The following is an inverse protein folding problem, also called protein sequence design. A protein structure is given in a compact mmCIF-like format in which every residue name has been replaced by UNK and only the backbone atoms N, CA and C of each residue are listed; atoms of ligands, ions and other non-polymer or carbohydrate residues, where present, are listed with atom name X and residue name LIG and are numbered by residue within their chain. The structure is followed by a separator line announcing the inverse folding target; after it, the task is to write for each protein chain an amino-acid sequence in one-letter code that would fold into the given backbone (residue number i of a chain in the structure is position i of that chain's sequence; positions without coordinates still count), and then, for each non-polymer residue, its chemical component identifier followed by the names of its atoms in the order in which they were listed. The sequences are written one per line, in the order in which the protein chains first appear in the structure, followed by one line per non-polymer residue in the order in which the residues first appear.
data_IF_348137035562
#
_entry.id   IF_348137035562
#
_cell.length_a   1.000
_cell.length_b   1.000
_cell.length_c   1.000
_cell.angle_alpha   90.00
_cell.angle_beta   90.00
_cell.angle_gamma   90.00
#
_symmetry.space_group_name_H-M   'P 1'
#
loop_
_entity.id
_entity.type
_entity.pdbx_description
1 polymer ?
#
# COMPACT_ATOMS: atom_id res chain seq x y z
N UNK A 1 -20.42 18.90 -13.21
CA UNK A 1 -20.96 18.99 -11.24
C UNK A 1 -21.68 17.38 -11.98
N UNK A 2 -21.02 16.60 -11.46
CA UNK A 2 -21.70 15.44 -11.79
C UNK A 2 -22.91 15.22 -10.80
N UNK A 3 -23.79 15.67 -11.10
CA UNK A 3 -25.57 15.14 -10.79
C UNK A 3 -26.07 14.06 -11.05
N UNK A 4 -25.80 13.26 -12.38
CA UNK A 4 -26.06 12.33 -12.96
C UNK A 4 -25.60 11.13 -12.65
N UNK A 5 -24.74 11.15 -11.84
CA UNK A 5 -24.27 10.00 -10.86
C UNK A 5 -24.22 9.87 -9.97
N UNK A 6 -25.12 10.80 -8.77
CA UNK A 6 -25.46 10.88 -7.59
C UNK A 6 -25.96 9.18 -7.05
N UNK A 7 -26.51 8.72 -7.96
CA UNK A 7 -27.54 7.07 -7.06
C UNK A 7 -26.40 5.71 -7.60
N UNK A 8 -25.27 6.31 -8.31
CA UNK A 8 -23.97 5.69 -8.37
C UNK A 8 -22.69 5.51 -7.36
N UNK A 9 -22.61 6.85 -6.91
CA UNK A 9 -22.07 6.70 -5.44
C UNK A 9 -22.23 6.25 -4.34
N UNK A 10 -21.16 5.50 -3.73
CA UNK A 10 -21.50 4.80 -2.33
C UNK A 10 -20.50 5.33 -1.18
N UNK A 11 -21.40 5.58 0.12
CA UNK A 11 -20.60 5.95 1.24
C UNK A 11 -20.33 5.35 2.16
N UNK A 12 -19.03 5.50 1.95
CA UNK A 12 -18.15 4.65 2.57
C UNK A 12 -17.40 5.38 3.70
N UNK A 13 -17.54 4.95 5.61
CA UNK A 13 -16.85 5.77 6.50
C UNK A 13 -17.05 7.72 6.24
N UNK A 14 -18.14 8.15 5.42
CA UNK A 14 -18.36 9.17 5.32
C UNK A 14 -17.79 9.96 4.03
N UNK A 15 -17.24 9.53 3.79
CA UNK A 15 -16.51 9.64 2.22
C UNK A 15 -17.43 9.23 0.75
N UNK A 16 -17.38 10.42 0.31
CA UNK A 16 -18.38 9.59 -1.05
C UNK A 16 -17.11 8.89 -2.50
N UNK A 17 -17.74 7.62 -2.75
CA UNK A 17 -16.70 6.74 -3.30
C UNK A 17 -16.99 6.35 -4.26
N UNK A 18 -16.68 6.49 -5.73
CA UNK A 18 -17.13 6.06 -7.13
C UNK A 18 -17.00 4.31 -7.15
N UNK A 19 -17.98 3.34 -6.94
CA UNK A 19 -17.42 1.91 -7.19
C UNK A 19 -16.39 1.82 -8.28
N UNK A 20 -16.51 2.47 -9.29
CA UNK A 20 -16.02 2.33 -10.50
C UNK A 20 -15.29 3.20 -11.12
N UNK A 21 -13.99 3.45 -11.93
CA UNK A 21 -13.10 4.64 -12.68
C UNK A 21 -12.84 3.98 -13.71
N UNK A 22 -12.34 4.65 -15.06
CA UNK A 22 -11.99 4.43 -16.29
C UNK A 22 -10.82 5.34 -16.22
N UNK A 23 -9.75 5.47 -16.59
CA UNK A 23 -8.55 6.38 -16.82
C UNK A 23 -8.20 6.15 -18.62
N UNK A 24 -8.23 7.20 -19.24
CA UNK A 24 -8.35 7.24 -20.17
C UNK A 24 -7.19 8.18 -20.58
N UNK A 25 -6.29 8.04 -21.75
CA UNK A 25 -4.88 9.00 -22.17
C UNK A 25 -4.51 8.97 -23.28
N UNK A 26 -3.37 9.50 -23.96
CA UNK A 26 -2.66 9.18 -25.01
C UNK A 26 -1.71 7.86 -24.76
N UNK A 27 -1.66 7.38 -25.44
CA UNK A 27 -0.13 6.36 -25.50
C UNK A 27 0.97 6.67 -24.45
N UNK A 28 1.39 6.18 -23.69
CA UNK A 28 2.50 6.93 -22.81
C UNK A 28 2.09 7.88 -21.70
N UNK A 29 0.95 8.16 -21.80
CA UNK A 29 0.75 9.30 -20.73
C UNK A 29 0.73 8.66 -19.18
N UNK A 30 1.31 7.94 -18.74
CA UNK A 30 1.33 7.13 -17.29
C UNK A 30 0.28 6.40 -16.99
N UNK A 31 -0.55 5.94 -17.70
CA UNK A 31 -2.09 5.51 -17.65
C UNK A 31 -1.43 3.98 -16.75
N UNK A 32 -0.80 3.30 -17.34
CA UNK A 32 0.05 1.83 -17.05
C UNK A 32 0.75 2.24 -15.32
N UNK A 33 1.40 3.16 -15.16
CA UNK A 33 2.10 3.04 -14.38
C UNK A 33 1.64 3.60 -12.93
N UNK A 34 -0.31 3.92 -13.49
CA UNK A 34 -1.07 4.19 -11.87
C UNK A 34 -1.09 2.26 -11.25
N UNK A 35 -1.31 1.67 -12.13
CA UNK A 35 -1.43 0.39 -12.50
C UNK A 35 -0.39 -0.55 -11.90
N UNK A 36 0.75 -0.52 -12.07
CA UNK A 36 1.88 -0.86 -11.35
C UNK A 36 2.42 -0.49 -10.40
N UNK A 37 2.16 0.72 -10.27
CA UNK A 37 2.44 1.24 -8.76
C UNK A 37 1.45 0.74 -8.05
N UNK A 38 -0.12 0.44 -7.85
CA UNK A 38 -0.56 0.01 -6.93
C UNK A 38 -0.25 -1.99 -6.68
N UNK A 39 0.00 -2.52 -8.12
CA UNK A 39 0.49 -4.02 -7.86
C UNK A 39 2.13 -3.53 -7.36
N UNK A 40 3.06 -2.86 -7.51
CA UNK A 40 4.22 -2.83 -7.02
C UNK A 40 4.14 -2.67 -5.58
N UNK A 41 3.03 -1.77 -5.19
CA UNK A 41 3.08 -1.83 -3.40
C UNK A 41 2.37 -2.78 -3.12
N UNK A 42 1.56 -3.43 -3.13
CA UNK A 42 0.62 -4.89 -3.24
C UNK A 42 1.98 -5.94 -2.79
N UNK A 43 2.55 -5.86 -4.08
CA UNK A 43 3.38 -7.33 -4.03
C UNK A 43 4.54 -6.89 -2.70
N UNK A 44 5.05 -5.21 -2.24
CA UNK A 44 5.98 -5.16 -1.70
C UNK A 44 5.32 -5.02 0.09
N UNK A 45 3.84 -4.55 0.22
CA UNK A 45 3.43 -5.04 1.11
C UNK A 45 3.54 -6.30 1.77
N UNK A 46 3.22 -7.64 0.42
CA UNK A 46 3.07 -8.59 1.23
C UNK A 46 4.09 -9.88 1.35
N UNK A 47 5.52 -9.46 0.71
CA UNK A 47 6.67 -9.35 0.31
C UNK A 47 7.52 -9.06 0.97
N UNK A 48 7.75 -7.71 1.79
CA UNK A 48 9.03 -7.00 2.10
C UNK A 48 9.23 -7.96 3.48
N UNK A 49 8.61 -8.79 4.01
CA UNK A 49 9.37 -9.39 4.93
C UNK A 49 10.39 -10.48 4.56
N UNK A 50 10.48 -11.12 3.19
CA UNK A 50 11.63 -11.71 3.09
C UNK A 50 12.66 -11.21 2.35
N UNK A 51 12.70 -9.44 2.05
CA UNK A 51 13.43 -9.13 1.25
C UNK A 51 14.94 -8.95 2.65
N UNK A 52 14.45 -8.66 3.91
CA UNK A 52 15.41 -8.10 4.89
C UNK A 52 16.42 -9.61 4.89
N UNK A 53 16.18 -10.37 4.38
CA UNK A 53 17.13 -11.59 4.42
C UNK A 53 18.52 -11.47 3.62
N UNK A 54 18.55 -11.15 2.33
CA UNK A 54 19.53 -10.80 0.99
C UNK A 54 19.07 -10.09 0.49
N UNK A 55 20.22 -8.70 0.06
CA UNK A 55 20.27 -7.68 -0.36
C UNK A 55 20.08 -7.87 -2.19
N UNK A 56 20.47 -9.36 -2.64
CA UNK A 56 19.86 -9.25 -3.82
C UNK A 56 18.55 -9.50 -4.08
N UNK A 57 17.74 -10.61 -3.53
CA UNK A 57 15.91 -10.79 -3.63
C UNK A 57 15.48 -8.91 -2.97
N UNK A 58 16.06 -8.28 -2.61
CA UNK A 58 15.63 -6.72 -2.46
C UNK A 58 16.12 -5.82 -3.77
N UNK A 59 17.34 -5.87 -4.19
CA UNK A 59 17.88 -5.55 -5.36
C UNK A 59 16.64 -5.92 -6.47
N UNK A 60 16.12 -6.94 -6.47
CA UNK A 60 15.38 -7.40 -7.52
C UNK A 60 13.88 -6.87 -7.25
N UNK A 61 13.51 -6.34 -6.51
CA UNK A 61 12.42 -5.88 -5.54
C UNK A 61 12.07 -4.52 -5.82
N UNK A 62 12.65 -4.03 -5.89
CA UNK A 62 13.04 -2.46 -6.27
C UNK A 62 12.06 -1.93 -6.90
N UNK A 63 10.85 -0.56 -6.99
CA UNK A 63 11.08 -0.29 -7.79
C UNK A 63 12.03 0.77 -9.21
N UNK A 64 11.06 0.35 -10.62
CA UNK A 64 12.26 0.96 -11.67
C UNK A 64 12.06 1.86 -11.75
N UNK A 65 12.59 3.33 -11.33
CA UNK A 65 12.59 4.35 -11.40
C UNK A 65 12.71 5.56 -12.95
N UNK A 66 11.84 6.39 -13.03
CA UNK A 66 12.14 7.10 -14.65
C UNK A 66 13.50 7.19 -14.96
N UNK A 67 13.77 6.62 -15.95
CA UNK A 67 15.49 6.41 -16.34
C UNK A 67 15.34 7.37 -17.60
N UNK A 68 14.77 8.20 -18.25
CA UNK A 68 14.47 9.31 -18.91
C UNK A 68 15.43 10.96 -18.24
N UNK A 69 15.09 11.06 -17.18
CA UNK A 69 15.45 11.91 -16.04
C UNK A 69 16.10 11.68 -14.79
N UNK A 70 17.45 12.42 -15.35
CA UNK A 70 18.67 12.47 -14.21
C UNK A 70 18.41 12.41 -13.15
N UNK A 71 17.91 13.29 -12.32
CA UNK A 71 16.85 13.67 -11.44
C UNK A 71 16.17 12.53 -10.86
N UNK A 72 15.12 12.17 -11.50
CA UNK A 72 14.49 10.74 -11.17
C UNK A 72 15.07 9.18 -10.86
N UNK A 73 16.21 8.96 -11.38
CA UNK A 73 17.10 8.09 -11.39
C UNK A 73 17.72 7.57 -9.68
N UNK A 74 17.92 8.42 -8.76
CA UNK A 74 18.32 8.50 -7.78
C UNK A 74 17.38 9.20 -6.51
N UNK A 75 16.34 9.55 -7.17
CA UNK A 75 14.85 9.80 -6.64
C UNK A 75 13.80 8.80 -5.83
N UNK A 76 13.91 9.15 -4.26
CA UNK A 76 13.17 7.93 -3.67
C UNK A 76 11.55 7.72 -4.33
N UNK A 77 10.51 6.64 -4.60
CA UNK A 77 9.81 6.36 -4.92
C UNK A 77 8.48 6.31 -3.62
N UNK A 78 7.64 7.41 -3.74
CA UNK A 78 6.42 7.57 -2.97
C UNK A 78 5.42 6.87 -3.74
N UNK A 79 4.29 5.78 -2.41
CA UNK A 79 3.51 5.38 -2.55
C UNK A 79 2.58 5.77 -1.02
N UNK A 80 1.00 6.37 -1.73
CA UNK A 80 0.10 6.32 -0.44
C UNK A 80 -0.99 5.76 -1.34
N UNK A 81 -1.69 5.53 -0.22
CA UNK A 81 -3.26 5.27 -0.50
C UNK A 81 -4.18 5.46 0.46
N UNK A 82 -5.29 5.74 0.41
CA UNK A 82 -6.61 5.85 1.23
C UNK A 82 -7.47 4.62 0.72
N UNK A 83 -8.15 4.63 2.18
CA UNK A 83 -8.78 3.12 2.22
C UNK A 83 -9.69 3.07 3.09
N UNK A 84 -10.99 2.21 3.19
CA UNK A 84 -11.83 1.57 4.26
C UNK A 84 -11.53 0.30 4.11
N UNK A 85 -11.85 -0.75 5.53
CA UNK A 85 -11.76 -1.93 5.67
C UNK A 85 -13.34 -2.05 5.49
N UNK A 86 -13.95 -3.21 4.61
CA UNK A 86 -14.95 -3.65 4.43
C UNK A 86 -15.13 -4.54 5.79
N UNK A 87 -16.59 -4.18 6.74
CA UNK A 87 -16.82 -5.16 7.77
C UNK A 87 -16.43 -4.69 8.92
N UNK A 88 -15.42 -3.79 9.29
CA UNK A 88 -14.84 -3.00 10.14
C UNK A 88 -16.12 -2.49 11.34
N UNK A 89 -16.92 -2.72 12.69
CA UNK A 89 -17.76 -2.99 13.05
C UNK A 89 -17.91 -0.97 13.60
N UNK A 90 -16.30 -0.38 13.65
CA UNK A 90 -16.27 1.13 13.52
C UNK A 90 -15.35 1.55 12.11
N UNK A 91 -16.34 2.20 11.04
CA UNK A 91 -16.05 2.67 9.93
C UNK A 91 -14.85 3.94 10.07
N UNK A 92 -13.92 3.51 9.46
CA UNK A 92 -12.69 4.21 9.34
C UNK A 92 -12.10 4.39 8.55
N UNK A 93 -11.62 5.77 8.09
CA UNK A 93 -10.27 5.91 6.80
C UNK A 93 -9.29 5.19 7.47
N UNK A 94 -7.95 5.26 6.25
CA UNK A 94 -6.92 4.70 6.64
C UNK A 94 -6.17 5.48 6.01
N UNK A 95 -4.89 6.21 6.39
CA UNK A 95 -3.83 6.45 5.50
C UNK A 95 -2.32 6.06 5.54
N UNK A 96 -2.08 4.96 4.28
CA UNK A 96 -1.18 4.19 4.68
C UNK A 96 -0.35 4.05 3.50
N UNK A 97 1.02 4.77 3.70
CA UNK A 97 1.96 4.92 2.94
C UNK A 97 3.72 4.64 2.79
N UNK A 98 4.44 4.47 2.17
CA UNK A 98 5.93 4.23 2.07
C UNK A 98 7.01 5.38 1.23
N UNK A 99 7.63 5.43 1.42
CA UNK A 99 9.05 5.90 0.67
C UNK A 99 10.12 4.95 0.45
N UNK A 100 10.46 4.52 -0.83
CA UNK A 100 11.47 3.49 -0.68
C UNK A 100 12.61 4.24 -1.87
N UNK A 101 14.14 3.82 -1.75
CA UNK A 101 15.23 4.73 -2.59
C UNK A 101 15.73 3.32 -2.70
N UNK A 102 16.97 3.65 -3.21
CA UNK A 102 17.91 2.47 -3.87
C UNK A 102 18.81 1.09 -2.82
N UNK A 103 18.12 1.88 -1.99
CA UNK A 103 18.68 1.36 -0.12
C UNK A 103 17.86 0.92 0.74
N UNK A 104 16.53 1.11 0.69
CA UNK A 104 15.02 0.42 0.93
C UNK A 104 14.34 1.48 1.57
N UNK A 105 13.53 1.38 2.46
CA UNK A 105 12.17 2.09 2.97
C UNK A 105 13.25 3.87 3.88
N UNK A 106 12.91 4.73 3.11
CA UNK A 106 12.93 6.17 3.50
C UNK A 106 12.03 6.30 4.65
N UNK A 107 10.90 6.28 4.73
CA UNK A 107 9.79 6.37 5.40
C UNK A 107 8.67 5.48 5.16
N UNK A 108 7.98 5.26 6.25
CA UNK A 108 6.70 4.32 6.39
C UNK A 108 5.62 5.06 7.54
N UNK A 109 4.49 5.43 6.91
CA UNK A 109 3.43 5.62 7.86
C UNK A 109 2.04 4.82 7.85
N UNK A 110 1.42 4.62 8.78
CA UNK A 110 0.20 4.15 9.01
C UNK A 110 -0.66 5.14 9.56
N UNK A 111 -1.69 6.27 9.52
CA UNK A 111 -2.56 6.99 9.72
C UNK A 111 -4.01 6.64 9.88
N UNK A 112 -4.63 6.37 10.87
CA UNK A 112 -6.54 6.36 10.80
C UNK A 112 -7.23 7.14 11.58
N UNK A 113 -8.00 7.44 10.80
CA UNK A 113 -9.32 8.73 10.83
C UNK A 113 -10.54 8.03 10.98
N UNK A 114 -11.13 8.02 12.65
CA UNK A 114 -12.62 7.49 12.70
C UNK A 114 -13.21 8.56 12.13
N UNK A 115 -14.97 8.11 11.76
CA UNK A 115 -16.02 8.90 10.95
C UNK A 115 -16.35 9.87 11.87
N UNK A 116 -16.63 10.15 12.85
CA UNK A 116 -16.49 11.14 13.52
C UNK A 116 -15.43 12.38 13.69
N UNK A 117 -14.09 11.80 13.64
CA UNK A 117 -12.79 12.49 13.89
C UNK A 117 -12.73 13.44 12.83
N UNK A 118 -12.04 14.65 13.03
CA UNK A 118 -11.74 15.68 12.13
C UNK A 118 -10.34 15.45 11.50
N UNK A 119 -9.47 14.96 12.60
CA UNK A 119 -7.91 14.73 11.83
C UNK A 119 -7.32 13.26 12.00
N UNK A 120 -6.70 12.61 11.17
CA UNK A 120 -5.89 11.33 11.75
C UNK A 120 -4.92 11.00 12.61
N UNK A 121 -4.92 10.67 13.43
CA UNK A 121 -4.21 9.72 13.80
C UNK A 121 -3.16 8.58 13.79
N UNK A 122 -2.09 9.11 14.23
CA UNK A 122 -0.86 8.04 13.81
C UNK A 122 -0.84 6.72 14.17
N UNK A 123 -0.92 5.65 13.95
CA UNK A 123 -0.48 4.47 14.29
C UNK A 123 0.91 4.18 14.26
N UNK A 124 1.63 4.64 13.60
CA UNK A 124 2.97 4.63 13.58
C UNK A 124 3.43 5.04 12.62
N UNK A 125 4.84 5.32 12.40
CA UNK A 125 5.80 6.25 11.88
C UNK A 125 7.36 5.74 12.16
N UNK A 126 7.67 5.91 11.02
CA UNK A 126 8.97 5.81 10.91
C UNK A 126 9.94 6.52 9.74
N UNK A 127 11.27 7.06 9.77
CA UNK A 127 11.38 7.99 9.32
C UNK A 127 13.12 7.20 9.32
N UNK A 128 13.87 6.17 8.56
CA UNK A 128 15.17 6.19 8.81
C UNK A 128 16.16 6.93 8.42
N UNK A 129 16.20 8.24 7.80
CA UNK A 129 17.06 9.15 7.65
C UNK A 129 17.47 10.01 9.11
N UNK A 130 16.35 10.14 9.57
CA UNK A 130 15.92 10.62 11.14
C UNK A 130 16.33 9.96 11.74
N UNK A 131 16.27 8.84 11.92
CA UNK A 131 16.17 7.62 13.16
C UNK A 131 15.03 7.57 13.75
N UNK A 132 14.06 8.52 13.10
CA UNK A 132 12.65 8.50 13.73
C UNK A 132 11.77 6.84 13.49
N UNK A 133 11.51 6.39 15.21
CA UNK A 133 10.14 5.52 14.84
C UNK A 133 9.34 5.66 16.03
N UNK A 134 7.81 5.77 15.64
CA UNK A 134 6.96 6.07 16.34
C UNK A 134 5.65 4.90 16.49
N UNK A 135 5.83 3.57 17.07
CA UNK A 135 4.98 2.72 17.47
C UNK A 135 3.93 2.49 18.39
N UNK A 136 3.64 3.89 19.02
CA UNK A 136 2.83 4.49 19.88
C UNK A 136 1.03 3.75 19.70
N UNK A 137 0.80 3.92 18.59
CA UNK A 137 -0.26 2.87 18.23
C UNK A 137 -0.93 1.03 18.15
N UNK A 138 0.82 0.80 18.47
CA UNK A 138 1.23 -0.95 18.73
C UNK A 138 0.74 -1.29 19.75
N UNK A 139 0.23 -2.18 20.25
CA UNK A 139 0.72 -2.54 21.58
C UNK A 139 2.11 -2.67 21.80
N UNK A 140 2.04 -2.51 23.47
CA UNK A 140 3.67 -2.27 23.75
C UNK A 140 4.69 -3.89 23.35
N UNK A 141 3.55 -4.84 23.79
CA UNK A 141 4.31 -6.14 23.36
C UNK A 141 4.89 -6.39 22.53
N UNK A 142 4.32 -6.16 21.38
CA UNK A 142 4.89 -5.83 19.79
C UNK A 142 5.90 -4.81 19.37
N UNK A 143 5.85 -4.22 20.16
CA UNK A 143 6.81 -2.70 19.60
C UNK A 143 8.35 -3.66 19.51
N UNK A 144 8.42 -3.77 21.09
CA UNK A 144 10.07 -4.38 21.27
C UNK A 144 10.10 -5.55 20.23
N UNK A 145 9.90 -6.35 19.71
CA UNK A 145 10.05 -7.17 18.32
C UNK A 145 10.04 -6.36 17.24
N UNK A 146 9.39 -5.59 17.20
CA UNK A 146 9.24 -4.73 15.80
C UNK A 146 10.71 -3.90 15.62
N UNK A 147 10.69 -3.46 16.36
CA UNK A 147 11.79 -2.86 17.25
C UNK A 147 13.37 -3.01 16.12
N UNK A 148 13.28 -4.64 17.21
CA UNK A 148 14.71 -5.58 17.29
C UNK A 148 14.30 -6.16 15.92
N UNK A 149 13.57 -6.42 14.80
CA UNK A 149 13.45 -7.18 14.01
C UNK A 149 13.31 -6.27 12.25
N UNK A 150 13.07 -5.29 12.97
CA UNK A 150 13.18 -4.16 11.65
C UNK A 150 14.75 -3.43 11.60
N UNK A 151 14.31 -3.88 9.79
CA UNK A 151 15.45 -3.04 8.92
C UNK A 151 15.12 -2.53 8.32
N UNK A 152 15.92 -2.11 7.09
CA UNK A 152 15.54 -1.15 6.01
C UNK A 152 15.02 -1.31 4.59
N UNK A 153 14.77 -2.71 4.60
CA UNK A 153 14.23 -3.12 3.44
C UNK A 153 12.83 -3.90 3.87
N UNK A 154 12.58 -3.83 4.97
CA UNK A 154 10.90 -4.71 5.41
C UNK A 154 10.20 -3.53 5.91
N UNK A 155 8.91 -3.61 5.72
CA UNK A 155 7.90 -2.75 6.18
C UNK A 155 7.48 -2.80 7.54
N UNK A 156 7.14 -2.06 8.37
CA UNK A 156 6.42 -2.31 9.65
C UNK A 156 5.11 -3.04 9.47
N UNK A 157 4.41 -2.97 7.76
CA UNK A 157 3.00 -3.59 8.52
C UNK A 157 3.36 -5.27 7.69
N UNK A 158 4.12 -5.31 7.14
CA UNK A 158 5.06 -7.08 6.75
C UNK A 158 5.26 -7.72 7.89
N UNK A 159 6.26 -7.14 8.60
CA UNK A 159 6.59 -7.64 9.91
C UNK A 159 5.94 -7.90 10.85
N UNK A 160 4.89 -7.25 11.10
CA UNK A 160 4.19 -6.50 11.91
C UNK A 160 2.82 -7.97 11.86
N UNK A 161 2.22 -8.11 10.67
CA UNK A 161 1.22 -8.87 10.48
C UNK A 161 2.31 -10.51 10.74
N UNK A 162 3.67 -10.44 10.29
CA UNK A 162 4.34 -11.90 10.70
C UNK A 162 4.12 -11.89 12.38
N UNK A 163 4.47 -10.87 12.84
CA UNK A 163 4.39 -10.97 14.78
C UNK A 163 2.64 -11.23 14.72
N UNK A 164 1.61 -11.34 14.43
CA UNK A 164 0.04 -11.12 14.43
C UNK A 164 0.15 -10.01 15.27
N UNK A 165 0.79 -8.65 14.65
CA UNK A 165 -0.14 -7.67 15.02
C UNK A 165 -1.31 -7.44 14.43
N UNK A 166 -2.62 -7.14 15.08
CA UNK A 166 -3.68 -7.15 14.24
C UNK A 166 -3.74 -6.40 13.39
N UNK A 167 -3.36 -4.81 13.87
CA UNK A 167 -3.74 -3.75 12.72
C UNK A 167 -2.85 -4.51 11.55
N UNK A 168 -1.84 -4.61 11.83
CA UNK A 168 -0.76 -4.55 10.86
C UNK A 168 -1.11 -5.58 9.53
N UNK A 169 -1.75 -7.06 10.54
CA UNK A 169 -2.41 -8.19 9.54
C UNK A 169 -3.65 -7.48 8.54
N UNK A 170 -4.76 -6.88 9.83
CA UNK A 170 -5.74 -6.24 8.51
C UNK A 170 -5.31 -5.31 7.55
N UNK A 171 -4.40 -4.75 7.84
CA UNK A 171 -4.04 -3.78 6.71
C UNK A 171 -3.22 -4.18 5.66
N UNK A 172 -2.48 -5.64 5.77
CA UNK A 172 -1.53 -6.53 4.98
C UNK A 172 -3.02 -7.16 4.51
N UNK A 173 -4.22 -7.69 4.96
CA UNK A 173 -4.68 -8.43 4.30
C UNK A 173 -5.82 -7.83 3.13
N UNK A 174 -6.26 -6.60 3.82
CA UNK A 174 -6.90 -5.59 2.80
C UNK A 174 -5.99 -5.30 1.42
N UNK A 175 -4.37 -5.43 1.28
CA UNK A 175 -4.01 -5.06 0.34
C UNK A 175 -3.85 -6.90 -0.52
N UNK A 176 -4.07 -7.99 -0.19
CA UNK A 176 -4.15 -8.92 -0.61
C UNK A 176 -5.39 -9.29 -1.22
N UNK A 177 -6.67 -8.29 -0.76
CA UNK A 177 -7.58 -8.22 -1.56
C UNK A 177 -7.94 -7.99 -2.97
N UNK A 178 -7.00 -7.20 -3.57
CA UNK A 178 -6.56 -6.42 -4.59
C UNK A 178 -6.05 -7.40 -5.29
N UNK A 179 -7.26 -7.80 -6.24
CA UNK A 179 -7.07 -8.39 -7.90
C UNK A 179 -6.71 -7.62 -8.99
N UNK A 180 -5.67 -8.13 -9.30
CA UNK A 180 -4.37 -7.82 -10.75
C UNK A 180 -4.93 -8.04 -11.77
N UNK A 181 -5.73 -7.51 -12.99
CA UNK A 181 -6.24 -8.05 -13.88
C UNK A 181 -5.25 -7.77 -15.38
N UNK A 182 -4.57 -7.94 -15.89
CA UNK A 182 -3.92 -7.88 -17.30
C UNK A 182 -4.55 -8.30 -18.72
N UNK A 183 -5.21 -7.98 -19.29
CA UNK A 183 -5.88 -8.39 -20.59
C UNK A 183 -4.82 -8.80 -21.47
N UNK A 184 -4.29 -8.02 -21.52
CA UNK A 184 -2.73 -8.47 -22.39
C UNK A 184 -2.02 -9.50 -22.02
N UNK A 185 -2.00 -10.01 -20.99
CA UNK A 185 -1.62 -11.42 -20.80
C UNK A 185 -1.99 -12.40 -20.53
N UNK A 186 -1.92 -13.58 -21.66
CA UNK A 186 -2.54 -15.24 -22.10
C UNK A 186 -2.48 -15.93 -20.56
N UNK A 187 -1.93 -15.65 -19.51
CA UNK A 187 -1.85 -16.28 -18.48
C UNK A 187 -2.68 -15.94 -17.34
N UNK A 188 -2.98 -14.63 -17.64
CA UNK A 188 -4.07 -13.67 -16.85
C UNK A 188 -5.56 -14.19 -17.14
N UNK A 189 -5.52 -14.04 -18.48
CA UNK A 189 -6.86 -14.37 -19.49
C UNK A 189 -7.40 -15.39 -19.37
N UNK A 190 -6.24 -16.74 -19.12
CA UNK A 190 -6.84 -18.38 -18.79
C UNK A 190 -7.16 -18.11 -17.39
N UNK A 191 -6.46 -17.58 -16.50
CA UNK A 191 -6.29 -17.50 -15.30
C UNK A 191 -8.52 -17.69 -14.89
N UNK A 192 -8.08 -15.80 -15.17
CA UNK A 192 -9.93 -15.29 -15.38
C UNK A 192 -10.82 -16.09 -16.31
N UNK A 193 -10.43 -16.79 -17.29
CA UNK A 193 -11.83 -17.35 -17.84
C UNK A 193 -12.70 -18.92 -16.95
N UNK A 194 -11.36 -19.13 -16.07
CA UNK A 194 -11.68 -20.69 -14.98
C UNK A 194 -12.27 -20.13 -13.60
N UNK A 195 -12.12 -19.32 -13.64
CA UNK A 195 -12.62 -17.81 -12.01
C UNK A 195 -14.01 -17.14 -11.96
N UNK A 196 -13.64 -16.91 -13.38
CA UNK A 196 -15.72 -16.03 -13.84
C UNK A 196 -17.10 -17.09 -14.05
N UNK A 197 -18.01 -16.69 -12.86
CA UNK A 197 -19.01 -17.55 -13.35
C UNK A 197 -19.76 -17.59 -14.45
N UNK A 198 -19.69 -18.56 -14.61
CA UNK A 198 -20.46 -18.44 -16.23
C UNK A 198 -21.65 -17.92 -16.15
#
# INVERSE_FOLDING_TARGET
KMKEFESSVVTIGGEKILPVAAVYGANASGKSNVYSAFEFMTAYVENSFFYGDDDKTFADARPTPFLFDSRARNAESLFEVYFTIPGESAEKTYNYGFCIDETGITEEWLNTKAKSAREFKSVFYRNTEKQELDLRGIAKVSRDNIEVALNRQVLIISLGAKLKVEKCKQIRDWFLLNEFADFGNEMTNLFLSRTLPK
#
